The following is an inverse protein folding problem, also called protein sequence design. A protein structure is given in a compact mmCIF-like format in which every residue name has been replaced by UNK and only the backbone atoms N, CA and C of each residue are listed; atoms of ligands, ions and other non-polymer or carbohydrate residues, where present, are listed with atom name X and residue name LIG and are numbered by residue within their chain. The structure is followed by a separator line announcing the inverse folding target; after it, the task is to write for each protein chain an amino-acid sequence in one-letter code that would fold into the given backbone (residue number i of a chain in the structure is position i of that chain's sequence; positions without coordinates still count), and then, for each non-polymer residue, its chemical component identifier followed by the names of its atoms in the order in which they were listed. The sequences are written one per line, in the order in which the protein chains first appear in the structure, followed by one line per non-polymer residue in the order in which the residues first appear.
data_IF_061810641308
#
_entry.id   IF_061810641308
#
_cell.length_a   1.000
_cell.length_b   1.000
_cell.length_c   1.000
_cell.angle_alpha   90.00
_cell.angle_beta   90.00
_cell.angle_gamma   90.00
#
_symmetry.space_group_name_H-M   'P 1'
#
loop_
_entity.id
_entity.type
_entity.pdbx_description
1 polymer ?
2 polymer ?
3 polymer ?
4 non-polymer ?
5 non-polymer ?
6 non-polymer ?
7 water ?
#
loop_
_entity_poly.entity_id
_entity_poly.type
_entity_poly.pdbx_seq_one_letter_code
_entity_poly.pdbx_strand_id
2 'polydeoxyribonucleotide' '(DG)(DG)(DG)(DT)(DT)(DT)(DC)(DC)(DA)(DC)(DT)(DT)(DA)(DT)(DT)(DC)(DA)(DG)(DG)(DC)(DT)(DT)(DT)(DT)(DA)(DG)' ?
3 'polydeoxyribonucleotide' '(DC)(DC)(DT)(DA)(DA)(DA)(DA)(DG)(DC)(DC)(DT)(DG)(DA)(DA)(DT)(DA)(DA)(DG)(DT)(DG)(DG)(DA)(DA)(DA)(DC)(DC)' ?
#
# COMPACT_ATOMS: atom_id res chain seq x y z
N UNK A 6 -6.30 17.00 11.12
CA UNK A 6 -5.28 16.87 12.17
C UNK A 6 -3.88 16.73 11.57
N UNK A 7 -3.11 15.77 12.08
CA UNK A 7 -1.73 15.60 11.65
C UNK A 7 -1.62 15.48 10.13
N UNK A 8 -0.68 16.22 9.54
CA UNK A 8 -0.30 15.98 8.17
C UNK A 8 0.76 14.88 8.12
N UNK A 9 0.89 14.25 6.95
CA UNK A 9 1.75 13.09 6.75
C UNK A 9 2.99 13.53 6.01
N UNK A 10 4.15 13.09 6.49
CA UNK A 10 5.39 13.29 5.75
C UNK A 10 5.19 12.84 4.29
N UNK A 11 5.77 13.55 3.32
CA UNK A 11 5.45 13.23 1.92
C UNK A 11 5.99 11.89 1.44
N UNK A 12 7.17 11.47 1.92
CA UNK A 12 7.69 10.17 1.52
C UNK A 12 6.92 9.03 2.21
N UNK A 13 6.48 9.26 3.44
CA UNK A 13 5.61 8.28 4.09
C UNK A 13 4.31 8.16 3.30
N UNK A 14 3.78 9.29 2.84
CA UNK A 14 2.56 9.27 2.05
C UNK A 14 2.77 8.47 0.77
N UNK A 15 3.90 8.70 0.09
CA UNK A 15 4.14 7.98 -1.15
C UNK A 15 4.26 6.49 -0.90
N UNK A 16 4.91 6.11 0.22
CA UNK A 16 5.08 4.69 0.52
C UNK A 16 3.76 4.02 0.85
N UNK A 17 2.91 4.69 1.62
CA UNK A 17 1.58 4.19 1.87
C UNK A 17 0.76 4.13 0.58
N UNK A 18 0.96 5.09 -0.35
CA UNK A 18 0.25 5.06 -1.63
C UNK A 18 0.74 3.92 -2.51
N UNK A 19 2.06 3.69 -2.55
CA UNK A 19 2.59 2.49 -3.18
C UNK A 19 1.92 1.24 -2.65
N UNK A 20 1.50 1.25 -1.39
CA UNK A 20 0.89 0.07 -0.79
C UNK A 20 -0.61 -0.01 -1.05
N UNK A 21 -1.34 1.07 -0.75
CA UNK A 21 -2.79 0.99 -0.65
C UNK A 21 -3.55 1.78 -1.71
N UNK A 22 -2.88 2.61 -2.51
CA UNK A 22 -3.61 3.48 -3.42
C UNK A 22 -3.94 2.80 -4.74
N UNK A 23 -4.79 3.46 -5.54
CA UNK A 23 -4.95 3.06 -6.92
C UNK A 23 -5.42 4.24 -7.75
N UNK A 24 -4.93 4.31 -8.96
CA UNK A 24 -5.42 5.31 -9.89
C UNK A 24 -6.65 4.76 -10.61
N UNK A 25 -7.46 5.66 -11.14
CA UNK A 25 -8.73 5.26 -11.75
C UNK A 25 -9.03 6.12 -12.97
N UNK A 26 -9.55 5.46 -14.01
CA UNK A 26 -9.94 6.13 -15.25
C UNK A 26 -11.22 5.45 -15.70
N UNK A 27 -12.36 6.09 -15.46
CA UNK A 27 -13.62 5.55 -15.92
C UNK A 27 -13.92 6.10 -17.32
N UNK A 28 -14.33 5.21 -18.21
CA UNK A 28 -14.80 5.59 -19.53
C UNK A 28 -16.21 5.02 -19.64
N UNK A 29 -17.22 5.88 -19.53
CA UNK A 29 -18.59 5.45 -19.30
C UNK A 29 -19.46 5.78 -20.51
N UNK A 30 -20.17 4.78 -21.00
CA UNK A 30 -21.22 5.02 -21.99
C UNK A 30 -22.16 6.09 -21.48
N UNK A 31 -22.29 7.17 -22.25
CA UNK A 31 -23.16 8.28 -21.86
C UNK A 31 -23.83 8.83 -23.13
N UNK A 32 -25.13 8.61 -23.25
CA UNK A 32 -25.85 9.10 -24.43
C UNK A 32 -26.05 10.62 -24.40
N UNK A 33 -25.98 11.23 -23.22
CA UNK A 33 -26.05 12.68 -23.12
C UNK A 33 -24.73 13.34 -23.48
N UNK A 34 -23.66 12.57 -23.64
CA UNK A 34 -22.35 13.11 -23.95
C UNK A 34 -22.10 13.16 -25.45
N UNK A 35 -21.30 14.14 -25.87
CA UNK A 35 -21.11 14.38 -27.29
C UNK A 35 -20.51 13.17 -28.00
N UNK A 36 -19.47 12.56 -27.41
CA UNK A 36 -18.80 11.45 -28.08
C UNK A 36 -19.37 10.11 -27.65
N UNK A 37 -20.49 10.12 -26.93
CA UNK A 37 -21.05 8.90 -26.40
C UNK A 37 -20.39 8.38 -25.15
N UNK A 38 -19.36 9.04 -24.64
CA UNK A 38 -18.66 8.58 -23.45
C UNK A 38 -18.32 9.76 -22.56
N UNK A 39 -18.46 9.55 -21.26
CA UNK A 39 -18.03 10.52 -20.26
C UNK A 39 -16.90 9.88 -19.46
N UNK A 40 -16.04 10.72 -18.88
CA UNK A 40 -14.84 10.25 -18.23
C UNK A 40 -14.78 10.74 -16.79
N UNK A 41 -13.93 10.07 -16.01
CA UNK A 41 -13.64 10.49 -14.66
C UNK A 41 -12.26 9.96 -14.32
N UNK A 42 -11.37 10.86 -13.94
CA UNK A 42 -9.97 10.54 -13.70
C UNK A 42 -9.68 10.81 -12.23
N UNK A 43 -8.81 10.00 -11.63
CA UNK A 43 -8.41 10.31 -10.27
C UNK A 43 -7.60 9.23 -9.60
N UNK A 44 -7.58 9.33 -8.26
CA UNK A 44 -6.76 8.49 -7.40
C UNK A 44 -7.52 8.24 -6.12
N UNK A 45 -7.41 7.02 -5.56
CA UNK A 45 -8.24 6.69 -4.41
C UNK A 45 -7.55 5.69 -3.50
N UNK A 46 -7.98 5.69 -2.24
CA UNK A 46 -7.54 4.73 -1.22
C UNK A 46 -8.75 4.27 -0.42
N UNK A 47 -8.92 2.97 -0.31
CA UNK A 47 -9.97 2.36 0.50
C UNK A 47 -9.32 1.57 1.64
N UNK A 48 -9.73 1.88 2.87
CA UNK A 48 -9.23 1.22 4.08
C UNK A 48 -10.41 0.81 4.95
N UNK A 49 -10.12 -0.07 5.90
CA UNK A 49 -11.07 -0.42 6.94
C UNK A 49 -11.41 0.81 7.79
N UNK A 50 -12.65 0.85 8.28
CA UNK A 50 -13.12 1.98 9.08
C UNK A 50 -12.11 2.38 10.16
N UNK A 51 -11.47 1.41 10.80
CA UNK A 51 -10.59 1.72 11.92
C UNK A 51 -9.49 2.71 11.54
N UNK A 52 -9.19 2.85 10.25
CA UNK A 52 -8.10 3.73 9.80
C UNK A 52 -8.62 4.93 9.04
N UNK A 53 -9.85 5.37 9.31
CA UNK A 53 -10.37 6.58 8.68
C UNK A 53 -9.50 7.80 8.97
N UNK A 54 -8.85 7.85 10.15
CA UNK A 54 -8.00 8.98 10.51
C UNK A 54 -6.88 9.18 9.49
N UNK A 55 -6.33 8.08 8.98
CA UNK A 55 -5.32 8.17 7.91
C UNK A 55 -5.87 8.95 6.72
N UNK A 56 -7.07 8.58 6.26
CA UNK A 56 -7.62 9.25 5.09
C UNK A 56 -7.85 10.73 5.37
N UNK A 57 -8.37 11.05 6.56
CA UNK A 57 -8.52 12.45 6.94
C UNK A 57 -7.17 13.16 7.00
N UNK A 58 -6.14 12.47 7.52
CA UNK A 58 -4.81 13.09 7.54
C UNK A 58 -4.26 13.29 6.12
N UNK A 59 -4.55 12.35 5.21
CA UNK A 59 -4.13 12.55 3.83
C UNK A 59 -4.92 13.69 3.21
N UNK A 60 -6.22 13.72 3.48
CA UNK A 60 -7.06 14.79 2.95
C UNK A 60 -6.54 16.16 3.39
N UNK A 61 -6.11 16.27 4.65
CA UNK A 61 -5.58 17.53 5.15
C UNK A 61 -4.13 17.77 4.71
N UNK A 62 -3.34 16.74 4.42
CA UNK A 62 -1.99 17.00 3.90
C UNK A 62 -2.05 17.59 2.49
N UNK A 63 -2.94 17.06 1.64
CA UNK A 63 -3.07 17.54 0.28
C UNK A 63 -4.12 18.61 0.13
N UNK A 64 -5.15 18.59 0.97
CA UNK A 64 -6.27 19.51 0.89
C UNK A 64 -7.15 19.23 -0.33
N UNK A 65 -7.27 17.95 -0.73
CA UNK A 65 -8.11 17.53 -1.85
C UNK A 65 -8.82 16.24 -1.46
N UNK A 66 -9.83 15.88 -2.23
CA UNK A 66 -10.47 14.58 -2.12
C UNK A 66 -11.68 14.59 -1.21
N UNK A 67 -12.51 13.56 -1.40
CA UNK A 67 -13.75 13.40 -0.64
C UNK A 67 -13.73 12.03 0.03
N UNK A 68 -14.24 11.96 1.25
CA UNK A 68 -14.23 10.76 2.07
C UNK A 68 -15.66 10.26 2.16
N UNK A 69 -15.85 8.94 1.98
CA UNK A 69 -17.18 8.35 2.01
C UNK A 69 -17.04 6.90 2.45
N UNK A 70 -18.09 6.38 3.09
CA UNK A 70 -18.11 4.97 3.43
C UNK A 70 -18.01 4.14 2.16
N UNK A 71 -17.45 2.95 2.30
CA UNK A 71 -17.29 2.00 1.20
C UNK A 71 -17.76 0.69 1.79
N UNK A 72 -19.09 0.50 1.81
CA UNK A 72 -19.66 -0.64 2.49
C UNK A 72 -19.72 -0.40 3.99
N UNK A 73 -19.91 -1.49 4.74
CA UNK A 73 -20.15 -1.38 6.18
C UNK A 73 -18.88 -1.23 6.99
N UNK A 74 -17.76 -1.71 6.47
CA UNK A 74 -16.54 -1.85 7.27
C UNK A 74 -15.35 -1.12 6.68
N UNK A 75 -15.57 -0.34 5.63
CA UNK A 75 -14.48 0.31 4.92
C UNK A 75 -14.89 1.74 4.57
N UNK A 76 -13.87 2.55 4.32
CA UNK A 76 -14.05 3.95 3.99
C UNK A 76 -13.02 4.28 2.91
N UNK A 77 -13.39 5.18 2.00
CA UNK A 77 -12.53 5.51 0.88
C UNK A 77 -12.23 7.00 0.88
N UNK A 78 -11.04 7.33 0.38
CA UNK A 78 -10.69 8.68 -0.04
C UNK A 78 -10.55 8.67 -1.55
N UNK A 79 -11.31 9.53 -2.23
CA UNK A 79 -11.38 9.58 -3.68
C UNK A 79 -11.09 11.01 -4.14
N UNK A 80 -10.12 11.15 -5.04
CA UNK A 80 -9.77 12.43 -5.64
C UNK A 80 -10.07 12.31 -7.13
N UNK A 81 -11.18 12.91 -7.58
CA UNK A 81 -11.49 12.99 -9.00
C UNK A 81 -11.73 14.40 -9.53
N UNK A 82 -12.03 15.39 -8.67
CA UNK A 82 -12.15 16.78 -9.13
C UNK A 82 -10.91 17.17 -9.93
N UNK A 83 -11.12 17.61 -11.18
CA UNK A 83 -10.01 17.67 -12.13
C UNK A 83 -8.90 18.60 -11.64
N UNK A 84 -9.25 19.80 -11.18
CA UNK A 84 -8.21 20.73 -10.73
C UNK A 84 -7.36 20.12 -9.60
N UNK A 85 -7.99 19.40 -8.66
CA UNK A 85 -7.25 18.85 -7.52
C UNK A 85 -6.29 17.73 -7.92
N UNK A 86 -6.46 17.14 -9.11
CA UNK A 86 -5.53 16.13 -9.59
C UNK A 86 -4.14 16.70 -9.84
N UNK A 87 -4.04 18.02 -10.04
CA UNK A 87 -2.74 18.66 -10.18
C UNK A 87 -1.91 18.50 -8.93
N UNK A 88 -2.57 18.41 -7.78
CA UNK A 88 -1.86 18.14 -6.53
C UNK A 88 -1.32 16.72 -6.53
N UNK A 89 -2.15 15.75 -6.91
CA UNK A 89 -1.68 14.38 -7.04
C UNK A 89 -0.44 14.34 -7.92
N UNK A 90 -0.49 15.04 -9.06
CA UNK A 90 0.65 15.00 -9.98
C UNK A 90 1.89 15.63 -9.34
N UNK A 91 1.73 16.82 -8.77
CA UNK A 91 2.88 17.48 -8.16
C UNK A 91 3.47 16.63 -7.04
N UNK A 92 2.64 16.02 -6.21
CA UNK A 92 3.19 15.17 -5.16
C UNK A 92 4.03 14.03 -5.74
N UNK A 93 3.45 13.27 -6.68
CA UNK A 93 4.15 12.09 -7.18
C UNK A 93 5.27 12.42 -8.16
N UNK A 94 5.34 13.65 -8.67
CA UNK A 94 6.54 14.09 -9.37
C UNK A 94 7.68 14.31 -8.38
N UNK A 95 7.40 14.99 -7.27
CA UNK A 95 8.45 15.26 -6.29
C UNK A 95 8.78 14.02 -5.47
N UNK A 96 7.79 13.19 -5.15
CA UNK A 96 7.93 12.07 -4.23
C UNK A 96 7.48 10.77 -4.88
N UNK A 97 8.24 10.26 -5.85
CA UNK A 97 7.68 9.30 -6.81
C UNK A 97 7.55 7.88 -6.29
N UNK A 98 6.58 7.18 -6.87
CA UNK A 98 6.29 5.78 -6.53
C UNK A 98 7.41 4.86 -7.01
N UNK A 99 7.54 3.71 -6.34
CA UNK A 99 8.60 2.77 -6.66
C UNK A 99 8.12 1.37 -7.01
N UNK A 100 6.87 0.98 -6.73
CA UNK A 100 6.35 -0.33 -7.15
C UNK A 100 5.84 -0.27 -8.58
N UNK A 101 5.27 -1.40 -9.04
CA UNK A 101 4.63 -1.40 -10.35
C UNK A 101 3.55 -0.34 -10.45
N UNK A 102 2.98 0.10 -9.33
CA UNK A 102 1.95 1.13 -9.37
C UNK A 102 2.45 2.41 -10.02
N UNK A 103 3.76 2.67 -9.98
CA UNK A 103 4.31 3.80 -10.75
C UNK A 103 3.86 3.74 -12.20
N UNK A 104 3.82 2.53 -12.79
CA UNK A 104 3.32 2.39 -14.14
C UNK A 104 1.89 2.91 -14.28
N UNK A 105 1.05 2.63 -13.28
CA UNK A 105 -0.33 3.14 -13.35
C UNK A 105 -0.36 4.66 -13.18
N UNK A 106 0.55 5.19 -12.35
CA UNK A 106 0.66 6.64 -12.21
C UNK A 106 0.98 7.30 -13.56
N UNK A 107 1.96 6.77 -14.29
CA UNK A 107 2.32 7.37 -15.58
C UNK A 107 1.12 7.42 -16.52
N UNK A 108 0.28 6.37 -16.49
CA UNK A 108 -0.91 6.36 -17.33
C UNK A 108 -1.91 7.42 -16.88
N UNK A 109 -2.10 7.53 -15.56
CA UNK A 109 -2.88 8.62 -14.97
C UNK A 109 -2.39 9.97 -15.48
N UNK A 110 -1.07 10.16 -15.54
CA UNK A 110 -0.52 11.43 -15.99
C UNK A 110 -0.85 11.67 -17.46
N UNK A 111 -0.63 10.67 -18.31
CA UNK A 111 -1.00 10.84 -19.73
C UNK A 111 -2.47 11.15 -19.89
N UNK A 112 -3.33 10.51 -19.08
CA UNK A 112 -4.76 10.75 -19.19
C UNK A 112 -5.10 12.18 -18.76
N UNK A 113 -4.39 12.69 -17.76
CA UNK A 113 -4.59 14.07 -17.34
C UNK A 113 -4.31 15.04 -18.50
N UNK A 114 -3.19 14.86 -19.19
CA UNK A 114 -2.88 15.70 -20.34
C UNK A 114 -4.03 15.72 -21.34
N UNK A 115 -4.49 14.54 -21.73
CA UNK A 115 -5.61 14.47 -22.68
C UNK A 115 -6.76 15.34 -22.20
N UNK A 116 -7.17 15.14 -20.94
CA UNK A 116 -8.31 15.88 -20.45
C UNK A 116 -7.99 17.34 -20.15
N UNK A 117 -6.72 17.67 -19.96
CA UNK A 117 -6.37 19.06 -19.68
C UNK A 117 -6.56 19.94 -20.91
N UNK A 118 -6.39 19.39 -22.12
CA UNK A 118 -6.64 20.13 -23.34
C UNK A 118 -8.04 19.88 -23.91
N UNK A 119 -8.96 19.36 -23.09
CA UNK A 119 -10.34 19.10 -23.49
C UNK A 119 -10.46 18.09 -24.63
N UNK A 120 -9.40 17.31 -24.89
CA UNK A 120 -9.45 16.35 -25.99
C UNK A 120 -10.42 15.21 -25.73
N UNK A 121 -10.81 14.98 -24.48
CA UNK A 121 -11.73 13.88 -24.17
C UNK A 121 -13.17 14.19 -24.55
N UNK A 122 -13.48 15.44 -24.91
CA UNK A 122 -14.78 15.78 -25.45
C UNK A 122 -14.84 15.57 -26.96
N UNK A 123 -13.72 15.22 -27.58
CA UNK A 123 -13.60 14.90 -28.99
C UNK A 123 -13.33 13.42 -29.19
N UNK A 124 -13.60 12.94 -30.40
CA UNK A 124 -13.42 11.52 -30.69
C UNK A 124 -11.97 11.10 -30.55
N UNK A 125 -11.04 11.92 -31.04
CA UNK A 125 -9.64 11.53 -30.98
C UNK A 125 -9.19 11.30 -29.53
N UNK A 126 -9.58 12.21 -28.62
CA UNK A 126 -9.14 12.10 -27.24
C UNK A 126 -9.75 10.92 -26.50
N UNK A 127 -11.05 10.68 -26.71
CA UNK A 127 -11.64 9.48 -26.11
C UNK A 127 -10.89 8.25 -26.59
N UNK A 128 -10.52 8.23 -27.86
CA UNK A 128 -9.81 7.06 -28.36
C UNK A 128 -8.46 6.92 -27.68
N UNK A 129 -7.79 8.04 -27.41
CA UNK A 129 -6.52 7.96 -26.69
C UNK A 129 -6.74 7.49 -25.26
N UNK A 130 -7.75 8.03 -24.57
CA UNK A 130 -8.00 7.59 -23.21
C UNK A 130 -8.23 6.09 -23.14
N UNK A 131 -8.85 5.52 -24.19
CA UNK A 131 -9.09 4.08 -24.22
C UNK A 131 -7.77 3.31 -24.33
N UNK A 132 -6.84 3.80 -25.15
CA UNK A 132 -5.52 3.17 -25.25
C UNK A 132 -4.78 3.24 -23.93
N UNK A 133 -4.90 4.37 -23.23
CA UNK A 133 -4.31 4.50 -21.90
C UNK A 133 -4.98 3.55 -20.92
N UNK A 134 -6.31 3.59 -20.85
CA UNK A 134 -7.00 2.71 -19.91
C UNK A 134 -6.65 1.24 -20.17
N UNK A 135 -6.36 0.89 -21.43
CA UNK A 135 -6.06 -0.50 -21.77
C UNK A 135 -4.91 -1.05 -20.94
N UNK A 136 -3.92 -0.22 -20.60
CA UNK A 136 -2.74 -0.65 -19.84
C UNK A 136 -2.86 -0.34 -18.35
N UNK A 137 -3.97 0.24 -17.92
CA UNK A 137 -4.14 0.73 -16.56
C UNK A 137 -4.86 -0.30 -15.70
N UNK A 138 -4.19 -0.78 -14.66
CA UNK A 138 -4.81 -1.72 -13.73
C UNK A 138 -5.33 -2.92 -14.52
N UNK A 139 -6.63 -3.19 -14.44
CA UNK A 139 -7.17 -4.40 -15.05
C UNK A 139 -7.59 -4.19 -16.50
N UNK A 140 -7.41 -2.98 -17.03
CA UNK A 140 -7.58 -2.79 -18.46
C UNK A 140 -9.03 -2.58 -18.89
N UNK A 141 -9.27 -2.87 -20.17
CA UNK A 141 -10.57 -2.65 -20.77
C UNK A 141 -11.51 -3.80 -20.44
N UNK A 142 -12.75 -3.47 -20.14
CA UNK A 142 -13.79 -4.48 -20.17
C UNK A 142 -13.94 -5.03 -21.59
N UNK A 143 -14.57 -6.20 -21.71
CA UNK A 143 -14.83 -6.76 -23.02
C UNK A 143 -15.69 -5.81 -23.85
N UNK A 144 -16.70 -5.19 -23.23
CA UNK A 144 -17.58 -4.29 -23.96
C UNK A 144 -16.84 -3.05 -24.43
N UNK A 145 -15.93 -2.53 -23.62
CA UNK A 145 -15.18 -1.35 -24.07
C UNK A 145 -14.22 -1.73 -25.21
N UNK A 146 -13.52 -2.86 -25.10
CA UNK A 146 -12.60 -3.26 -26.16
C UNK A 146 -13.34 -3.43 -27.49
N UNK A 147 -14.53 -4.01 -27.46
CA UNK A 147 -15.27 -4.24 -28.70
C UNK A 147 -15.89 -2.96 -29.23
N UNK A 148 -16.12 -1.98 -28.38
CA UNK A 148 -16.63 -0.72 -28.88
C UNK A 148 -15.53 0.12 -29.52
N UNK A 149 -14.26 -0.25 -29.37
CA UNK A 149 -13.15 0.50 -29.98
C UNK A 149 -12.31 -0.43 -30.84
N UNK A 150 -12.77 -0.70 -32.08
CA UNK A 150 -12.10 -1.69 -32.92
C UNK A 150 -10.75 -1.22 -33.43
N UNK A 151 -9.68 -1.49 -32.68
CA UNK A 151 -8.34 -1.27 -33.18
C UNK A 151 -7.38 -2.10 -32.34
N UNK A 152 -6.19 -2.29 -32.87
CA UNK A 152 -5.14 -3.02 -32.15
C UNK A 152 -4.65 -2.13 -31.01
N UNK A 153 -5.06 -2.45 -29.79
CA UNK A 153 -4.67 -1.69 -28.59
C UNK A 153 -3.75 -2.58 -27.77
N UNK A 154 -2.52 -2.12 -27.54
CA UNK A 154 -1.59 -2.88 -26.73
C UNK A 154 -2.00 -2.84 -25.25
N UNK A 155 -1.81 -3.97 -24.58
CA UNK A 155 -2.06 -4.05 -23.15
C UNK A 155 -0.78 -4.00 -22.32
N UNK A 156 0.39 -3.99 -22.97
CA UNK A 156 1.65 -4.15 -22.24
C UNK A 156 2.27 -2.79 -21.93
N UNK A 157 3.19 -2.79 -20.97
CA UNK A 157 3.83 -1.55 -20.53
C UNK A 157 5.17 -1.88 -19.90
N UNK A 158 6.03 -0.86 -19.84
CA UNK A 158 7.35 -1.00 -19.25
C UNK A 158 7.24 -1.49 -17.81
N UNK A 159 7.97 -2.55 -17.50
CA UNK A 159 8.12 -3.00 -16.12
C UNK A 159 8.87 -1.95 -15.31
N UNK A 160 8.44 -1.74 -14.07
CA UNK A 160 9.11 -0.79 -13.19
C UNK A 160 10.17 -1.54 -12.38
N UNK A 161 11.39 -1.00 -12.33
CA UNK A 161 12.40 -1.54 -11.41
C UNK A 161 13.13 -0.38 -10.74
N UNK A 162 12.72 -0.05 -9.52
CA UNK A 162 13.28 1.05 -8.76
C UNK A 162 13.66 0.55 -7.37
N UNK A 163 14.58 1.28 -6.73
CA UNK A 163 15.03 0.95 -5.38
C UNK A 163 14.28 1.77 -4.34
N UNK A 164 14.23 1.23 -3.13
CA UNK A 164 13.70 1.96 -1.97
C UNK A 164 14.45 3.27 -1.85
N UNK A 165 13.78 4.39 -1.87
CA UNK A 165 14.48 5.69 -1.84
C UNK A 165 15.02 6.07 -0.47
N UNK A 166 14.34 5.64 0.60
CA UNK A 166 14.69 6.08 1.95
C UNK A 166 13.73 5.44 2.94
N UNK A 167 14.13 5.51 4.22
CA UNK A 167 13.39 4.89 5.31
C UNK A 167 12.02 5.51 5.51
N UNK A 168 11.81 6.75 5.06
CA UNK A 168 10.46 7.31 5.13
C UNK A 168 9.51 6.58 4.19
N UNK A 169 9.93 6.37 2.95
CA UNK A 169 9.12 5.54 2.06
C UNK A 169 8.84 4.19 2.69
N UNK A 170 9.86 3.59 3.31
CA UNK A 170 9.67 2.25 3.86
C UNK A 170 8.64 2.26 4.98
N UNK A 171 8.61 3.32 5.79
CA UNK A 171 7.65 3.35 6.89
C UNK A 171 6.22 3.53 6.39
N UNK A 172 6.03 4.33 5.34
CA UNK A 172 4.71 4.41 4.72
C UNK A 172 4.31 3.09 4.11
N UNK A 173 5.23 2.43 3.39
CA UNK A 173 4.92 1.16 2.77
C UNK A 173 4.58 0.12 3.83
N UNK A 174 5.40 0.05 4.89
CA UNK A 174 5.15 -0.90 5.98
C UNK A 174 3.85 -0.59 6.70
N UNK A 175 3.49 0.69 6.85
CA UNK A 175 2.19 0.99 7.43
C UNK A 175 1.05 0.38 6.62
N UNK A 176 1.27 0.11 5.32
CA UNK A 176 0.28 -0.58 4.52
C UNK A 176 0.37 -2.10 4.55
N UNK A 177 1.58 -2.66 4.32
CA UNK A 177 1.74 -4.09 4.08
C UNK A 177 2.45 -4.81 5.22
N UNK A 178 2.87 -4.10 6.27
CA UNK A 178 3.68 -4.71 7.31
C UNK A 178 2.87 -5.53 8.30
N UNK A 179 3.58 -6.39 9.02
CA UNK A 179 3.00 -7.22 10.06
C UNK A 179 4.01 -7.35 11.20
N UNK A 180 3.62 -6.87 12.37
CA UNK A 180 4.37 -7.05 13.61
C UNK A 180 3.63 -8.14 14.38
N UNK A 181 4.16 -9.36 14.30
CA UNK A 181 3.51 -10.53 14.84
C UNK A 181 4.25 -11.06 16.06
N UNK A 182 3.51 -11.77 16.91
CA UNK A 182 4.05 -12.49 18.04
C UNK A 182 3.61 -13.95 17.89
N UNK A 183 4.53 -14.80 17.43
CA UNK A 183 4.26 -16.23 17.31
C UNK A 183 4.41 -16.89 18.67
N UNK A 184 3.31 -17.41 19.20
CA UNK A 184 3.34 -18.24 20.40
C UNK A 184 3.46 -19.69 19.93
N UNK A 185 4.68 -20.22 19.95
CA UNK A 185 5.00 -21.51 19.35
C UNK A 185 4.80 -22.58 20.41
N UNK A 186 3.79 -23.43 20.20
CA UNK A 186 3.39 -24.39 21.23
C UNK A 186 4.41 -25.52 21.33
N UNK A 187 4.73 -25.89 22.56
CA UNK A 187 5.73 -26.93 22.81
C UNK A 187 5.38 -27.63 24.11
N UNK A 188 5.61 -28.94 24.16
CA UNK A 188 5.46 -29.63 25.44
C UNK A 188 6.53 -29.21 26.47
N UNK A 189 7.26 -28.13 26.22
CA UNK A 189 8.32 -27.66 27.10
C UNK A 189 7.76 -27.21 28.45
N UNK A 190 8.68 -26.76 29.31
CA UNK A 190 8.34 -26.27 30.64
C UNK A 190 7.16 -25.32 30.58
N UNK A 191 7.44 -24.03 30.38
CA UNK A 191 6.40 -23.08 30.07
C UNK A 191 5.66 -23.48 28.79
N UNK A 192 6.29 -24.29 27.94
CA UNK A 192 5.67 -24.74 26.72
C UNK A 192 5.89 -23.83 25.51
N UNK A 193 5.30 -22.64 25.54
CA UNK A 193 5.28 -21.78 24.37
C UNK A 193 6.60 -21.04 24.24
N UNK A 194 7.18 -21.07 23.05
CA UNK A 194 8.30 -20.20 22.71
C UNK A 194 7.76 -18.91 22.09
N UNK A 195 8.04 -17.77 22.72
CA UNK A 195 7.67 -16.48 22.15
C UNK A 195 8.68 -16.12 21.06
N UNK A 196 8.17 -15.78 19.87
CA UNK A 196 9.01 -15.45 18.72
C UNK A 196 8.44 -14.20 18.04
N UNK A 197 9.16 -13.09 18.17
CA UNK A 197 8.81 -11.87 17.46
C UNK A 197 9.08 -12.04 15.98
N UNK A 198 8.13 -11.64 15.15
CA UNK A 198 8.30 -11.77 13.70
C UNK A 198 7.88 -10.48 12.99
N UNK A 199 8.73 -10.03 12.08
CA UNK A 199 8.43 -8.93 11.17
C UNK A 199 8.24 -9.51 9.78
N UNK A 200 7.20 -9.03 9.08
CA UNK A 200 6.87 -9.54 7.74
C UNK A 200 6.31 -8.43 6.87
N UNK A 201 6.76 -8.39 5.62
CA UNK A 201 6.14 -7.59 4.57
C UNK A 201 5.72 -8.54 3.45
N UNK A 202 4.53 -8.28 2.90
CA UNK A 202 3.88 -9.13 1.90
C UNK A 202 3.62 -8.34 0.62
N UNK A 203 3.86 -8.98 -0.53
CA UNK A 203 3.67 -8.31 -1.81
C UNK A 203 3.53 -9.34 -2.92
N UNK A 204 2.68 -9.02 -3.90
CA UNK A 204 2.53 -9.80 -5.11
C UNK A 204 3.88 -9.98 -5.79
N UNK A 205 4.05 -11.13 -6.46
CA UNK A 205 5.34 -11.48 -7.05
C UNK A 205 5.79 -10.51 -8.11
N UNK A 206 4.88 -9.68 -8.65
CA UNK A 206 5.25 -8.71 -9.67
C UNK A 206 6.37 -7.76 -9.20
N UNK A 207 6.47 -7.51 -7.89
CA UNK A 207 7.57 -6.71 -7.35
C UNK A 207 8.58 -7.57 -6.58
N UNK A 208 8.88 -8.74 -7.15
CA UNK A 208 9.94 -9.61 -6.63
C UNK A 208 11.24 -8.85 -6.41
N UNK A 209 11.68 -8.06 -7.40
CA UNK A 209 12.97 -7.37 -7.27
C UNK A 209 12.97 -6.45 -6.06
N UNK A 210 11.87 -5.74 -5.84
CA UNK A 210 11.80 -4.86 -4.67
C UNK A 210 11.84 -5.69 -3.39
N UNK A 211 11.11 -6.79 -3.36
CA UNK A 211 11.06 -7.60 -2.14
C UNK A 211 12.45 -8.14 -1.82
N UNK A 212 13.15 -8.69 -2.82
CA UNK A 212 14.50 -9.19 -2.60
C UNK A 212 15.41 -8.12 -2.01
N UNK A 213 15.23 -6.86 -2.45
CA UNK A 213 16.09 -5.78 -2.00
C UNK A 213 15.93 -5.49 -0.52
N UNK A 214 14.79 -5.86 0.08
CA UNK A 214 14.63 -5.69 1.52
C UNK A 214 15.74 -6.37 2.31
N UNK A 215 16.22 -7.51 1.83
CA UNK A 215 17.27 -8.24 2.55
C UNK A 215 18.55 -7.43 2.57
N UNK A 216 18.93 -6.89 1.40
CA UNK A 216 20.02 -5.93 1.31
C UNK A 216 19.72 -4.66 2.09
N UNK A 217 18.53 -4.10 1.91
CA UNK A 217 18.25 -2.79 2.45
C UNK A 217 18.23 -2.80 3.97
N UNK A 218 17.64 -3.83 4.58
CA UNK A 218 17.46 -3.88 6.02
C UNK A 218 18.53 -4.71 6.74
N UNK A 219 19.35 -5.45 6.00
CA UNK A 219 20.40 -6.25 6.61
C UNK A 219 19.93 -7.49 7.34
N UNK A 220 18.89 -8.17 6.85
CA UNK A 220 18.37 -9.35 7.50
C UNK A 220 17.29 -10.02 6.66
N UNK A 221 16.66 -11.07 7.18
CA UNK A 221 15.46 -11.62 6.61
C UNK A 221 15.67 -12.58 5.44
N UNK A 222 14.57 -13.24 5.07
CA UNK A 222 14.54 -14.13 3.92
C UNK A 222 13.19 -13.98 3.22
N UNK A 223 13.11 -14.51 2.00
CA UNK A 223 11.95 -14.39 1.13
C UNK A 223 11.30 -15.76 0.99
N UNK A 224 10.02 -15.85 1.34
CA UNK A 224 9.21 -17.03 1.13
C UNK A 224 8.20 -16.76 0.03
N UNK A 225 7.90 -17.78 -0.76
CA UNK A 225 6.96 -17.66 -1.85
C UNK A 225 5.76 -18.56 -1.61
N UNK A 226 4.57 -18.01 -1.81
CA UNK A 226 3.32 -18.71 -1.67
C UNK A 226 2.51 -18.57 -2.96
N UNK A 227 1.47 -19.40 -3.09
CA UNK A 227 0.56 -19.22 -4.19
C UNK A 227 -0.76 -19.90 -3.84
N UNK A 228 -1.86 -19.30 -4.29
CA UNK A 228 -3.21 -19.82 -4.14
C UNK A 228 -3.80 -19.88 -5.53
N UNK A 229 -3.99 -21.08 -6.05
CA UNK A 229 -4.38 -21.23 -7.44
C UNK A 229 -3.44 -20.41 -8.31
N UNK A 230 -4.00 -19.69 -9.29
CA UNK A 230 -3.18 -18.91 -10.21
C UNK A 230 -2.47 -17.73 -9.55
N UNK A 231 -2.69 -17.45 -8.27
CA UNK A 231 -2.24 -16.21 -7.65
C UNK A 231 -1.02 -16.46 -6.78
N UNK A 232 0.10 -15.82 -7.11
CA UNK A 232 1.33 -15.98 -6.36
C UNK A 232 1.74 -14.67 -5.67
N UNK A 233 2.30 -14.81 -4.47
CA UNK A 233 2.82 -13.65 -3.76
C UNK A 233 4.04 -14.06 -2.92
N UNK A 234 4.67 -13.05 -2.32
CA UNK A 234 5.91 -13.18 -1.58
C UNK A 234 5.73 -12.63 -0.18
N UNK A 235 6.53 -13.14 0.74
CA UNK A 235 6.60 -12.62 2.09
C UNK A 235 8.07 -12.44 2.46
N UNK A 236 8.44 -11.21 2.83
CA UNK A 236 9.72 -10.95 3.47
C UNK A 236 9.52 -11.11 4.96
N UNK A 237 10.39 -11.92 5.58
CA UNK A 237 10.19 -12.40 6.95
C UNK A 237 11.50 -12.32 7.73
N UNK A 238 11.47 -11.65 8.88
CA UNK A 238 12.58 -11.57 9.83
C UNK A 238 12.15 -12.28 11.10
N UNK A 239 12.96 -13.25 11.57
CA UNK A 239 12.67 -13.98 12.80
C UNK A 239 13.77 -13.90 13.86
N UNK A 240 15.05 -13.82 13.46
CA UNK A 240 16.14 -13.69 14.43
C UNK A 240 15.96 -12.45 15.30
N UNK A 241 15.84 -12.64 16.62
CA UNK A 241 15.50 -11.52 17.48
C UNK A 241 16.53 -10.41 17.47
N UNK A 242 17.83 -10.73 17.31
CA UNK A 242 18.83 -9.66 17.34
C UNK A 242 18.68 -8.74 16.14
N UNK A 243 18.32 -9.29 14.98
CA UNK A 243 17.98 -8.46 13.83
C UNK A 243 16.73 -7.62 14.10
N UNK A 244 15.70 -8.22 14.69
CA UNK A 244 14.49 -7.48 15.05
C UNK A 244 14.83 -6.32 15.99
N UNK A 245 15.63 -6.62 17.02
CA UNK A 245 15.88 -5.64 18.08
C UNK A 245 16.89 -4.59 17.66
N UNK A 246 17.82 -4.92 16.77
CA UNK A 246 18.90 -4.01 16.37
C UNK A 246 18.65 -3.34 15.03
N UNK A 247 18.05 -4.04 14.07
CA UNK A 247 17.91 -3.51 12.71
C UNK A 247 16.51 -3.07 12.34
N UNK A 248 15.47 -3.69 12.92
CA UNK A 248 14.09 -3.42 12.55
C UNK A 248 13.44 -2.40 13.47
N UNK A 249 13.47 -2.63 14.79
CA UNK A 249 12.82 -1.70 15.72
C UNK A 249 13.40 -0.30 15.63
N UNK A 250 14.70 -0.11 15.41
CA UNK A 250 15.21 1.29 15.34
C UNK A 250 14.75 2.02 14.11
N UNK A 251 14.56 1.31 12.98
CA UNK A 251 14.11 1.97 11.76
C UNK A 251 12.77 2.64 11.99
N UNK A 252 11.84 1.93 12.63
CA UNK A 252 10.49 2.44 12.79
C UNK A 252 10.32 3.32 14.01
N UNK A 253 11.22 3.20 14.98
CA UNK A 253 11.28 4.21 16.04
C UNK A 253 11.65 5.58 15.47
N UNK A 254 12.55 5.61 14.49
CA UNK A 254 12.98 6.88 13.91
C UNK A 254 12.10 7.34 12.75
N UNK A 255 11.43 6.43 12.05
CA UNK A 255 10.53 6.78 10.95
C UNK A 255 9.15 6.25 11.32
N UNK A 256 8.30 7.12 11.87
CA UNK A 256 7.12 6.67 12.60
C UNK A 256 6.02 6.17 11.68
N UNK A 257 5.44 5.03 12.04
CA UNK A 257 4.34 4.43 11.31
C UNK A 257 3.07 5.24 11.48
N UNK A 258 2.08 4.97 10.62
CA UNK A 258 0.77 5.63 10.71
C UNK A 258 -0.34 4.59 10.76
N UNK A 259 -1.49 5.02 11.27
CA UNK A 259 -2.63 4.13 11.40
C UNK A 259 -2.51 3.26 12.63
N UNK A 260 -3.48 2.34 12.75
CA UNK A 260 -3.52 1.45 13.92
C UNK A 260 -2.29 0.57 13.99
N UNK A 261 -1.64 0.32 12.85
CA UNK A 261 -0.46 -0.52 12.89
C UNK A 261 0.66 0.11 13.73
N UNK A 262 0.62 1.43 13.94
CA UNK A 262 1.55 2.06 14.87
C UNK A 262 1.35 1.51 16.27
N UNK A 263 0.10 1.40 16.73
CA UNK A 263 -0.16 0.79 18.03
C UNK A 263 0.34 -0.65 18.08
N UNK A 264 0.14 -1.40 16.99
CA UNK A 264 0.63 -2.78 16.96
C UNK A 264 2.14 -2.82 17.08
N UNK A 265 2.84 -1.91 16.41
CA UNK A 265 4.30 -1.89 16.50
C UNK A 265 4.75 -1.53 17.91
N UNK A 266 4.02 -0.63 18.58
CA UNK A 266 4.37 -0.25 19.95
C UNK A 266 4.25 -1.44 20.90
N UNK A 267 3.11 -2.12 20.88
CA UNK A 267 2.97 -3.34 21.68
C UNK A 267 4.09 -4.33 21.36
N UNK A 268 4.35 -4.53 20.06
CA UNK A 268 5.43 -5.40 19.61
C UNK A 268 6.74 -5.05 20.30
N UNK A 269 7.06 -3.76 20.37
CA UNK A 269 8.28 -3.34 21.04
C UNK A 269 8.25 -3.74 22.51
N UNK A 270 7.12 -3.54 23.19
CA UNK A 270 7.00 -3.94 24.60
C UNK A 270 7.37 -5.41 24.78
N UNK A 271 6.88 -6.28 23.90
CA UNK A 271 7.27 -7.68 23.99
C UNK A 271 8.74 -7.84 23.68
N UNK A 272 9.29 -7.02 22.78
CA UNK A 272 10.72 -7.09 22.51
C UNK A 272 11.53 -6.77 23.76
N UNK A 273 11.10 -5.76 24.52
CA UNK A 273 11.75 -5.47 25.80
C UNK A 273 11.68 -6.68 26.74
N UNK A 274 10.48 -7.22 26.95
CA UNK A 274 10.35 -8.43 27.77
C UNK A 274 11.34 -9.50 27.33
N UNK A 275 11.34 -9.80 26.03
CA UNK A 275 12.27 -10.80 25.50
C UNK A 275 13.72 -10.39 25.79
N UNK A 276 14.05 -9.12 25.59
CA UNK A 276 15.43 -8.67 25.82
C UNK A 276 15.85 -8.95 27.25
N UNK A 277 15.01 -8.60 28.21
CA UNK A 277 15.17 -8.85 29.63
C UNK A 277 15.02 -10.33 29.99
N UNK A 278 14.92 -11.20 28.99
CA UNK A 278 14.69 -12.64 29.14
C UNK A 278 13.43 -12.95 29.95
N UNK A 279 12.61 -11.94 30.27
CA UNK A 279 11.41 -12.16 31.07
C UNK A 279 10.39 -13.05 30.36
N UNK A 280 10.55 -13.31 29.07
CA UNK A 280 9.64 -14.20 28.35
C UNK A 280 9.81 -15.66 28.73
N UNK A 281 10.72 -15.99 29.63
CA UNK A 281 10.92 -17.37 30.06
C UNK A 281 10.30 -17.64 31.42
N UNK A 282 9.49 -16.72 31.94
CA UNK A 282 8.82 -16.88 33.22
C UNK A 282 7.32 -16.75 33.05
N UNK A 283 6.58 -17.50 33.88
CA UNK A 283 5.13 -17.48 33.80
C UNK A 283 4.58 -16.06 33.85
N UNK A 284 5.23 -15.15 34.55
CA UNK A 284 4.76 -13.77 34.61
C UNK A 284 4.97 -13.06 33.27
N UNK A 285 6.19 -13.13 32.74
CA UNK A 285 6.45 -12.52 31.45
C UNK A 285 5.70 -13.20 30.31
N UNK A 286 5.52 -14.52 30.39
CA UNK A 286 4.79 -15.22 29.34
C UNK A 286 3.31 -14.83 29.35
N UNK A 287 2.74 -14.62 30.55
CA UNK A 287 1.34 -14.22 30.63
C UNK A 287 1.15 -12.76 30.23
N UNK A 288 2.12 -11.89 30.54
CA UNK A 288 2.07 -10.54 30.03
C UNK A 288 2.13 -10.54 28.51
N UNK A 289 3.07 -11.33 27.95
CA UNK A 289 3.17 -11.44 26.50
C UNK A 289 1.84 -11.90 25.91
N UNK A 290 1.22 -12.91 26.54
CA UNK A 290 -0.04 -13.45 26.03
C UNK A 290 -1.11 -12.38 25.96
N UNK A 291 -1.26 -11.57 27.02
CA UNK A 291 -2.28 -10.51 27.01
C UNK A 291 -1.96 -9.44 25.98
N UNK A 292 -0.68 -9.13 25.81
CA UNK A 292 -0.27 -8.16 24.81
C UNK A 292 -0.64 -8.65 23.40
N UNK A 293 -0.30 -9.91 23.08
CA UNK A 293 -0.62 -10.45 21.77
C UNK A 293 -2.13 -10.53 21.57
N UNK A 294 -2.87 -10.89 22.62
CA UNK A 294 -4.32 -10.97 22.51
C UNK A 294 -4.94 -9.63 22.10
N UNK A 295 -4.30 -8.52 22.44
CA UNK A 295 -4.89 -7.20 22.25
C UNK A 295 -4.30 -6.43 21.08
N UNK A 296 -3.64 -7.12 20.15
CA UNK A 296 -3.02 -6.48 19.01
C UNK A 296 -3.44 -7.21 17.74
N UNK A 297 -3.16 -6.58 16.60
CA UNK A 297 -3.41 -7.19 15.27
C UNK A 297 -4.89 -7.54 15.19
N UNK A 298 -5.26 -8.77 14.84
CA UNK A 298 -6.68 -9.08 14.67
C UNK A 298 -7.42 -9.09 16.00
N UNK A 299 -6.72 -9.01 17.11
CA UNK A 299 -7.34 -8.82 18.40
C UNK A 299 -7.49 -7.38 18.81
N UNK A 300 -6.97 -6.46 18.00
CA UNK A 300 -6.94 -5.04 18.34
C UNK A 300 -8.36 -4.51 18.56
X LIG D 1 -2.93 -2.48 5.05
X LIG E 1 -0.61 -3.29 -2.03
X LIG F 1 -12.06 20.98 -11.43
X LIG G 1 -13.37 18.44 -3.78
X LIG H 1 20.33 3.37 4.08
X LIG H 1 19.43 2.35 3.53
X LIG H 1 19.92 0.94 3.87
X LIG H 1 21.26 0.76 3.39
X LIG H 1 21.93 1.91 2.80
X LIG H 1 21.73 3.18 3.63
X LIG H 1 21.84 -0.57 3.36
X LIG H 1 22.41 -0.91 1.98
X LIG H 1 23.82 -0.74 1.98
X LIG H 1 19.81 4.71 3.72
X LIG H 1 18.74 5.14 4.74
X LIG H 1 18.13 6.83 4.48
X LIG H 1 16.79 6.98 5.05
X LIG H 1 19.03 7.77 5.15
X LIG H 1 18.07 7.14 3.05
X LIG H 1 19.38 2.46 2.45
X LIG H 1 18.42 2.49 3.93
X LIG H 1 19.25 0.21 3.40
X LIG H 1 19.89 0.79 4.94
X LIG H 1 21.55 2.06 1.80
X LIG H 1 23.00 1.69 2.73
X LIG H 1 22.03 4.04 3.03
X LIG H 1 22.38 3.15 4.50
X LIG H 1 21.07 -1.31 3.61
X LIG H 1 22.62 -0.66 4.10
X LIG H 1 21.97 -0.26 1.22
X LIG H 1 22.18 -1.94 1.72
X LIG H 1 24.12 -0.44 2.87
X LIG H 1 20.62 5.43 3.71
X LIG H 1 19.36 4.66 2.73
X LIG H 1 17.91 4.45 4.69
X LIG H 1 19.17 5.08 5.74
X LIG I 1 -0.63 3.70 -25.54
X LIG I 1 0.01 3.84 -26.80
X LIG I 1 -0.64 5.00 -24.76
X LIG I 1 0.12 4.91 -23.57
X LIG I 1 -0.10 6.14 -25.63
X LIG I 1 -0.99 6.43 -26.69
X LIG I 1 -1.65 3.36 -25.69
X LIG I 1 -0.11 2.93 -24.95
X LIG I 1 0.06 2.96 -27.24
X LIG I 1 -1.68 5.24 -24.50
X LIG I 1 1.06 4.74 -23.80
X LIG I 1 0.03 7.04 -25.02
X LIG I 1 0.87 5.87 -26.03
X LIG I 1 -1.67 7.07 -26.40
X LIG J 1 0.11 20.99 -15.58
X LIG J 1 -0.88 21.98 -15.43
X LIG J 1 0.93 20.89 -14.31
X LIG J 1 0.82 22.08 -13.55
X LIG J 1 0.45 19.69 -13.51
X LIG J 1 0.94 19.80 -12.19
X LIG J 1 -0.36 20.02 -15.80
X LIG J 1 0.75 21.23 -16.43
X LIG J 1 -1.38 22.09 -16.28
X LIG J 1 1.97 20.73 -14.58
X LIG J 1 -0.11 22.22 -13.29
X LIG J 1 -0.64 19.67 -13.50
X LIG J 1 0.80 18.77 -13.97
X LIG J 1 0.76 20.70 -11.84
X LIG K 1 -10.36 -13.74 -7.50
X LIG L 1 9.41 -21.77 3.26
#
# INVERSE_FOLDING_TARGET
MASSRRESINPWILTGFADAEGSFLLRIRNNNKSSVGYSTELGFQITLHNKDKSILENIQSTWKVGVIANSGDNAVSLKVTRFEDLKVIIDHFEKYPLITQKLGDYKLFKQAFSVMENKEHLKENGIKELVRIKAKLNWGLTDELKKAFPENISKERSLINKNIPNFKWLAGFTSGEGNFGVNLIKSKSKLGVQVQLVFRITQHIKDKNLMNSLITYLGCGYIREYNKSEFSWLAFVVTKFSDINDKIIPVFQENTLIGVKLEDFEDWCKVAKLIEEKKHLTESGLDEIKKIKLNMNKGR
CA CA
CA CA
CA CA
CA CA
EPE N1 C2 C3 N4 C5 C6 C7 C8 O8 C9 C10 S O1S O2S O3S H21 H22 H31 H32 H51 H52 H61 H62 H71 H72 H81 H82 HO8 H91 H92 H101 H102
GOL C1 O1 C2 O2 C3 O3 H11 H12 HO1 H2 HO2 H31 H32 HO3
GOL C1 O1 C2 O2 C3 O3 H11 H12 HO1 H2 HO2 H31 H32 HO3
CA CA
CA CA
#
